data_IF_558837965716
#
_entry.id   IF_558837965716
#
_cell.length_a   1.000
_cell.length_b   1.000
_cell.length_c   1.000
_cell.angle_alpha   90.00
_cell.angle_beta   90.00
_cell.angle_gamma   90.00
#
_symmetry.space_group_name_H-M   'P 1'
#
loop_
_entity.id
_entity.type
_entity.pdbx_description
1 polymer ?
#
# COMPACT_ATOMS: atom_id res chain seq x y z
N UNK A 1 -8.46 -22.61 -23.53
CA UNK A 1 -7.84 -21.36 -22.77
C UNK A 1 -8.62 -20.08 -23.69
N UNK A 2 -9.15 -19.32 -22.47
CA UNK A 2 -9.41 -18.03 -23.66
C UNK A 2 -8.44 -17.37 -23.20
N UNK A 3 -7.72 -16.00 -23.79
CA UNK A 3 -6.87 -15.18 -23.96
C UNK A 3 -7.46 -14.50 -22.82
N UNK A 4 -6.80 -14.55 -21.38
CA UNK A 4 -7.01 -13.77 -19.86
C UNK A 4 -6.93 -12.35 -20.30
N UNK A 5 -5.79 -11.90 -21.12
CA UNK A 5 -5.66 -10.82 -21.49
C UNK A 5 -6.75 -9.50 -22.15
N UNK A 6 -7.04 -8.70 -20.78
CA UNK A 6 -8.80 -8.33 -21.37
C UNK A 6 -8.31 -6.61 -21.87
N UNK A 7 -8.50 -7.14 -23.79
CA UNK A 7 -8.77 -5.51 -24.15
C UNK A 7 -7.45 -5.15 -24.85
N UNK A 8 -7.20 -4.46 -26.06
CA UNK A 8 -6.27 -3.81 -26.43
C UNK A 8 -5.79 -2.65 -25.68
N UNK A 9 -4.80 -3.03 -24.97
CA UNK A 9 -3.32 -2.71 -23.49
C UNK A 9 -2.76 -2.15 -24.98
N UNK A 10 -2.04 -1.16 -25.39
CA UNK A 10 -0.86 -0.94 -26.50
C UNK A 10 0.18 -1.70 -25.73
N UNK A 11 0.73 -2.39 -26.89
CA UNK A 11 1.94 -3.29 -26.25
C UNK A 11 2.56 -2.72 -25.92
N UNK A 12 3.09 -3.09 -24.46
CA UNK A 12 4.17 -2.60 -23.18
C UNK A 12 5.24 -2.30 -23.55
N UNK A 13 5.59 -3.35 -24.56
CA UNK A 13 6.92 -2.60 -25.34
C UNK A 13 7.12 -1.32 -25.88
N UNK A 14 6.44 -1.52 -27.20
CA UNK A 14 5.87 -0.69 -27.90
C UNK A 14 5.79 0.74 -26.97
N UNK A 15 4.55 0.84 -26.00
CA UNK A 15 4.86 2.14 -24.96
C UNK A 15 5.89 2.37 -24.39
N UNK A 16 6.56 1.12 -23.49
CA UNK A 16 7.85 1.97 -22.88
C UNK A 16 8.64 2.61 -23.76
N UNK A 17 8.95 1.68 -24.76
CA UNK A 17 9.74 2.25 -26.16
C UNK A 17 9.36 4.12 -26.29
N UNK A 18 7.64 3.84 -26.74
CA UNK A 18 7.44 5.13 -27.14
C UNK A 18 7.91 6.24 -25.87
N UNK A 19 7.61 6.06 -24.84
CA UNK A 19 7.77 6.60 -23.20
C UNK A 19 9.39 7.16 -23.36
N UNK A 20 10.47 5.81 -23.70
CA UNK A 20 11.52 6.44 -23.31
C UNK A 20 11.72 7.39 -24.27
N UNK A 21 11.89 7.37 -25.50
CA UNK A 21 12.02 7.86 -26.93
C UNK A 21 11.38 9.14 -26.76
N UNK A 22 10.20 9.15 -25.95
CA UNK A 22 9.74 11.02 -26.00
C UNK A 22 10.31 12.08 -24.87
N UNK A 23 10.41 10.90 -23.49
CA UNK A 23 10.92 11.41 -22.40
C UNK A 23 12.44 11.68 -21.81
N UNK A 24 12.91 10.48 -22.48
CA UNK A 24 14.42 10.62 -22.11
C UNK A 24 15.38 10.67 -23.63
N UNK A 25 15.21 12.36 -23.44
CA UNK A 25 15.90 13.26 -24.81
C UNK A 25 16.69 14.26 -24.09
N UNK A 26 17.76 14.42 -25.20
CA UNK A 26 19.04 15.28 -24.75
C UNK A 26 18.00 16.53 -23.90
N UNK A 27 17.58 17.18 -24.44
CA UNK A 27 16.68 18.55 -23.71
C UNK A 27 16.12 18.23 -22.26
N UNK A 28 15.30 16.89 -22.38
CA UNK A 28 14.60 16.84 -21.00
C UNK A 28 15.49 15.99 -20.07
N UNK A 29 16.93 15.64 -20.41
CA UNK A 29 17.85 15.60 -19.17
C UNK A 29 18.75 16.45 -19.35
N UNK A 30 18.90 17.35 -19.86
CA UNK A 30 19.23 18.97 -19.36
C UNK A 30 18.56 19.81 -18.75
N UNK A 31 17.14 19.22 -18.85
CA UNK A 31 16.08 20.02 -17.84
C UNK A 31 16.02 19.42 -16.57
N UNK A 32 15.97 18.13 -16.25
CA UNK A 32 16.53 17.47 -15.15
C UNK A 32 17.43 17.55 -14.26
N UNK A 33 18.65 17.97 -15.40
CA UNK A 33 19.95 18.02 -14.35
C UNK A 33 19.97 19.21 -13.97
N UNK A 34 19.41 20.17 -14.42
CA UNK A 34 19.50 21.86 -13.88
C UNK A 34 18.46 21.80 -12.20
N UNK A 35 17.94 20.60 -12.27
CA UNK A 35 17.01 20.95 -10.80
C UNK A 35 17.74 19.81 -10.29
N UNK A 36 18.81 19.05 -10.86
CA UNK A 36 19.30 18.18 -9.71
C UNK A 36 20.72 18.70 -9.30
N UNK A 37 21.39 19.61 -10.45
CA UNK A 37 23.08 20.18 -10.32
C UNK A 37 23.40 20.88 -8.57
N UNK A 38 22.15 21.98 -8.51
CA UNK A 38 22.45 22.32 -7.19
C UNK A 38 22.53 21.94 -5.79
N UNK A 39 22.51 20.72 -5.68
CA UNK A 39 21.99 19.79 -4.78
C UNK A 39 23.02 18.31 -4.91
N UNK A 40 24.12 18.50 -5.52
CA UNK A 40 25.40 17.89 -5.38
C UNK A 40 26.42 17.84 -4.32
N UNK A 41 26.44 17.13 -4.02
CA UNK A 41 28.00 16.99 -3.24
C UNK A 41 29.38 16.41 -3.75
N UNK A 42 30.12 17.55 -3.03
CA UNK A 42 31.53 17.77 -3.72
C UNK A 42 32.23 15.80 -3.41
N UNK A 43 31.60 15.63 -2.14
CA UNK A 43 32.10 14.14 -2.09
C UNK A 43 31.21 12.89 -2.08
N UNK A 44 30.88 12.24 -3.25
CA UNK A 44 30.76 10.59 -3.27
C UNK A 44 29.38 11.05 -4.07
N UNK A 45 28.81 9.77 -4.63
CA UNK A 45 27.63 9.89 -4.98
C UNK A 45 26.56 10.05 -4.48
N UNK A 46 25.56 10.67 -6.15
CA UNK A 46 23.99 10.94 -5.59
C UNK A 46 23.18 10.46 -6.51
N UNK A 47 21.86 9.71 -5.99
CA UNK A 47 21.00 9.17 -6.40
C UNK A 47 20.08 9.94 -6.49
N UNK A 48 19.40 9.66 -8.18
CA UNK A 48 18.19 10.79 -8.38
C UNK A 48 17.24 9.27 -8.31
N UNK A 49 16.01 10.06 -7.82
CA UNK A 49 14.34 9.00 -8.26
C UNK A 49 13.61 10.23 -8.51
N UNK A 50 12.42 10.03 -9.11
CA UNK A 50 11.56 10.85 -9.65
C UNK A 50 10.11 10.51 -8.94
N UNK A 51 9.87 10.35 -8.21
CA UNK A 51 8.61 10.41 -7.34
C UNK A 51 7.16 10.87 -7.87
N UNK A 52 6.76 10.27 -9.08
CA UNK A 52 5.54 11.14 -9.96
C UNK A 52 4.53 10.71 -9.26
N UNK A 53 4.30 10.21 -8.00
CA UNK A 53 2.58 9.32 -7.55
C UNK A 53 2.44 9.91 -6.16
N UNK A 54 3.27 11.07 -5.61
CA UNK A 54 3.03 12.18 -4.20
C UNK A 54 1.80 12.95 -4.01
N UNK A 55 0.55 12.52 -4.79
CA UNK A 55 -0.15 12.65 -4.57
C UNK A 55 -1.11 11.28 -3.71
N UNK A 56 -0.35 10.28 -3.82
CA UNK A 56 -0.96 9.38 -3.31
C UNK A 56 -0.09 9.02 -2.00
N UNK A 57 -0.35 9.35 -0.82
CA UNK A 57 0.24 9.11 0.67
C UNK A 57 1.11 7.98 0.75
N UNK A 58 0.43 6.86 -0.34
CA UNK A 58 1.17 5.16 0.05
C UNK A 58 2.48 5.24 -0.88
N UNK A 59 2.32 5.92 -2.07
CA UNK A 59 3.36 6.08 -2.60
C UNK A 59 4.50 7.29 -2.14
N UNK A 60 3.58 8.13 -1.54
CA UNK A 60 4.43 9.15 -1.42
C UNK A 60 5.74 8.57 -0.08
N UNK A 61 5.15 7.95 0.73
CA UNK A 61 5.55 7.35 2.15
C UNK A 61 6.67 6.08 1.62
N UNK A 62 6.02 5.04 1.40
CA UNK A 62 6.38 4.19 0.73
C UNK A 62 7.61 3.79 -0.46
N UNK A 63 7.71 4.77 -1.37
CA UNK A 63 8.98 4.49 -2.44
C UNK A 63 10.67 5.27 -1.48
N UNK A 64 10.07 6.51 -0.88
CA UNK A 64 11.49 6.78 0.21
C UNK A 64 11.93 5.75 0.80
N UNK A 65 11.00 4.83 1.46
CA UNK A 65 11.11 4.00 2.76
C UNK A 65 12.17 2.87 1.79
N UNK A 66 11.56 2.24 0.63
CA UNK A 66 12.14 1.40 0.04
C UNK A 66 14.02 2.26 -0.44
N UNK A 67 14.09 3.22 -1.18
CA UNK A 67 15.18 3.75 -1.04
C UNK A 67 16.09 3.96 -0.03
N UNK A 68 15.36 4.44 1.23
CA UNK A 68 16.13 4.11 2.00
C UNK A 68 16.74 2.84 2.55
N UNK A 69 16.30 1.79 2.05
CA UNK A 69 16.70 0.69 2.44
C UNK A 69 17.69 -0.04 1.29
N UNK A 70 17.19 0.69 0.25
CA UNK A 70 18.09 -0.15 -0.46
C UNK A 70 18.97 0.51 -1.30
N UNK A 71 19.33 1.84 -0.90
CA UNK A 71 20.61 2.51 -1.20
C UNK A 71 20.56 3.70 -0.35
N UNK A 72 20.05 3.79 0.96
CA UNK A 72 20.55 4.74 1.96
C UNK A 72 21.93 4.29 2.14
N UNK A 73 22.12 2.92 2.29
CA UNK A 73 24.02 2.86 2.80
C UNK A 73 25.14 3.17 1.59
N UNK A 74 24.78 3.17 0.43
CA UNK A 74 25.83 3.28 -0.66
C UNK A 74 25.54 4.94 -1.24
N UNK A 75 24.58 5.85 -0.89
CA UNK A 75 24.38 6.80 -1.49
C UNK A 75 24.91 8.09 -0.27
N UNK A 76 25.61 9.25 -0.48
CA UNK A 76 25.70 10.32 0.71
C UNK A 76 24.76 11.45 0.26
N UNK A 77 23.88 11.04 -1.06
CA UNK A 77 22.41 12.11 -1.08
C UNK A 77 21.45 11.17 -2.00
N UNK A 78 19.90 11.19 -2.18
CA UNK A 78 19.07 10.91 -2.49
C UNK A 78 18.26 12.38 -2.85
N UNK A 79 18.15 12.59 -4.34
CA UNK A 79 17.69 13.41 -4.70
C UNK A 79 16.58 12.89 -4.96
N UNK A 80 15.02 13.42 -4.60
CA UNK A 80 13.43 12.83 -4.98
C UNK A 80 13.09 14.23 -5.81
N UNK A 81 13.14 13.63 -6.82
CA UNK A 81 12.17 14.42 -7.83
C UNK A 81 10.45 14.32 -7.88
N UNK A 82 9.99 15.58 -7.04
CA UNK A 82 8.78 15.08 -6.83
C UNK A 82 8.23 16.71 -7.68
N UNK A 83 6.49 15.97 -8.16
CA UNK A 83 5.73 17.15 -8.55
C UNK A 83 4.82 18.13 -6.90
N UNK A 84 4.57 19.13 -7.46
CA UNK A 84 4.67 19.83 -5.27
C UNK A 84 3.50 19.23 -4.83
N UNK A 85 4.07 18.92 -3.22
CA UNK A 85 3.49 18.39 -2.04
C UNK A 85 2.66 19.52 -1.70
N UNK A 86 2.08 20.26 -1.98
CA UNK A 86 1.00 21.27 -1.25
C UNK A 86 -0.43 21.16 -2.48
N UNK A 87 -0.95 19.73 -2.38
CA UNK A 87 -1.91 19.62 -2.56
C UNK A 87 -2.85 18.17 -1.98
N UNK A 88 -4.03 18.28 -2.64
CA UNK A 88 -4.87 17.12 -2.13
C UNK A 88 -4.02 16.16 -2.35
N UNK A 89 -4.10 15.01 -1.55
CA UNK A 89 -3.44 13.51 -0.96
C UNK A 89 -2.39 13.75 -0.67
N UNK A 90 -1.44 14.78 -0.65
CA UNK A 90 -0.46 14.47 -0.11
C UNK A 90 0.09 14.98 1.12
N UNK A 91 1.19 14.56 2.07
CA UNK A 91 1.34 14.92 2.95
C UNK A 91 2.86 15.75 3.06
N UNK A 92 2.56 17.40 3.42
CA UNK A 92 4.23 17.56 2.86
C UNK A 92 5.21 17.44 4.50
N UNK A 93 4.58 16.44 5.50
CA UNK A 93 5.65 16.59 6.83
C UNK A 93 5.69 15.44 6.04
N UNK A 94 5.74 14.17 5.11
CA UNK A 94 6.44 12.92 4.68
C UNK A 94 7.85 13.15 4.60
N UNK A 95 8.45 14.18 3.96
CA UNK A 95 9.77 14.22 3.88
C UNK A 95 11.13 14.30 5.35
N UNK A 96 10.37 14.55 5.78
CA UNK A 96 11.16 15.05 7.51
C UNK A 96 11.02 13.32 8.29
N UNK A 97 10.55 12.76 7.44
CA UNK A 97 10.70 11.20 8.58
C UNK A 97 12.30 10.61 7.79
N UNK A 98 12.72 11.25 6.82
CA UNK A 98 13.80 10.56 6.20
C UNK A 98 14.84 11.01 6.27
N UNK A 99 15.16 12.17 7.27
CA UNK A 99 16.36 12.51 6.99
C UNK A 99 17.29 13.33 6.17
N UNK A 100 18.45 14.34 6.83
CA UNK A 100 18.85 14.73 5.97
C UNK A 100 19.65 14.56 4.82
N UNK A 101 19.67 12.99 4.04
CA UNK A 101 20.33 12.34 3.35
C UNK A 101 19.45 12.63 2.16
N UNK A 102 18.22 13.08 2.30
CA UNK A 102 17.03 13.33 1.56
C UNK A 102 17.20 14.29 0.88
N UNK A 103 16.92 14.75 0.15
CA UNK A 103 16.56 16.27 -0.22
C UNK A 103 15.61 16.13 -1.93
N UNK A 104 14.70 16.72 -1.59
CA UNK A 104 13.28 17.02 -1.91
C UNK A 104 13.00 18.37 -3.13
N UNK A 105 13.05 18.09 -4.09
CA UNK A 105 12.70 18.97 -5.21
C UNK A 105 11.85 18.83 -6.12
N UNK A 106 10.65 19.84 -5.56
CA UNK A 106 9.20 20.05 -6.29
C UNK A 106 9.52 20.73 -7.83
N UNK A 107 8.63 19.96 -8.51
CA UNK A 107 8.46 20.06 -9.75
C UNK A 107 7.28 20.59 -10.70
N UNK A 108 6.65 21.35 -11.45
CA UNK A 108 5.78 21.69 -12.39
C UNK A 108 5.95 20.97 -13.81
N UNK A 109 7.10 20.55 -13.85
CA UNK A 109 7.34 19.62 -15.45
C UNK A 109 6.98 18.20 -15.19
N UNK A 110 5.88 18.17 -16.02
CA UNK A 110 4.98 16.92 -16.17
C UNK A 110 5.65 16.28 -16.85
N UNK A 111 6.82 16.66 -17.82
CA UNK A 111 7.24 15.67 -18.68
C UNK A 111 8.48 14.71 -17.60
N UNK A 112 9.28 15.40 -16.80
CA UNK A 112 10.14 15.09 -15.99
C UNK A 112 9.19 13.82 -14.88
N UNK A 113 8.14 14.83 -14.15
CA UNK A 113 7.18 13.39 -13.64
C UNK A 113 7.05 12.86 -14.16
N UNK A 114 6.88 12.48 -15.66
CA UNK A 114 6.10 10.99 -16.49
C UNK A 114 7.58 10.41 -16.59
N UNK A 115 8.69 11.05 -16.63
CA UNK A 115 9.99 10.28 -16.53
C UNK A 115 10.11 8.64 -15.48
N UNK A 116 9.42 9.10 -14.40
CA UNK A 116 8.94 8.53 -12.90
C UNK A 116 8.06 6.89 -13.62
N UNK A 117 7.82 6.97 -14.53
CA UNK A 117 7.03 5.68 -15.10
C UNK A 117 8.06 4.67 -15.96
N UNK A 118 9.02 5.27 -16.42
CA UNK A 118 10.36 4.36 -16.85
C UNK A 118 11.16 3.48 -16.34
N UNK A 119 11.00 2.64 -16.83
CA UNK A 119 11.64 1.06 -16.28
C UNK A 119 12.97 1.52 -16.58
N UNK A 120 14.30 1.29 -15.92
CA UNK A 120 15.51 1.52 -17.02
C UNK A 120 16.77 1.21 -16.14
N UNK A 121 16.87 0.85 -14.98
CA UNK A 121 17.61 0.56 -14.07
C UNK A 121 18.32 2.11 -13.31
N UNK A 122 19.47 1.55 -13.11
CA UNK A 122 20.24 2.88 -12.67
C UNK A 122 21.59 2.92 -14.03
N UNK A 123 21.49 4.43 -14.28
CA UNK A 123 21.74 5.30 -15.16
C UNK A 123 23.18 5.61 -14.64
N UNK A 124 24.29 5.02 -14.63
CA UNK A 124 25.35 6.00 -14.03
C UNK A 124 26.01 6.91 -14.87
N UNK A 125 25.76 8.45 -14.23
CA UNK A 125 26.71 9.51 -14.19
C UNK A 125 28.13 10.16 -14.03
N UNK A 126 28.55 9.15 -13.41
CA UNK A 126 29.52 9.78 -12.89
C UNK A 126 28.81 10.01 -11.50
N UNK A 127 28.74 10.78 -10.32
CA UNK A 127 28.51 11.69 -9.25
C UNK A 127 27.00 11.87 -9.64
N UNK A 128 26.38 11.69 -10.47
CA UNK A 128 24.59 11.27 -10.63
C UNK A 128 24.29 9.94 -10.93
N UNK A 129 23.87 9.24 -10.27
CA UNK A 129 22.95 8.00 -10.59
C UNK A 129 21.60 7.83 -10.70
N UNK A 130 20.92 8.14 -11.72
CA UNK A 130 19.45 8.30 -12.33
C UNK A 130 18.62 6.90 -12.50
N UNK A 131 17.99 6.83 -11.32
CA UNK A 131 17.37 5.72 -11.11
C UNK A 131 16.12 5.61 -12.29
N UNK A 132 15.71 4.69 -12.88
CA UNK A 132 14.80 4.72 -13.64
C UNK A 132 13.82 3.37 -13.00
N UNK A 133 12.82 4.09 -12.58
CA UNK A 133 12.35 2.31 -12.15
C UNK A 133 10.74 3.40 -11.88
N UNK A 134 9.76 2.46 -12.26
CA UNK A 134 8.36 2.50 -11.96
C UNK A 134 8.22 1.95 -10.50
N UNK A 135 6.71 2.84 -10.03
CA UNK A 135 6.40 2.17 -8.68
C UNK A 135 6.43 0.77 -8.65
N UNK A 136 5.83 0.27 -9.67
CA UNK A 136 5.78 -0.96 -9.80
C UNK A 136 7.01 -1.93 -9.68
N UNK A 137 8.11 -1.50 -10.19
CA UNK A 137 9.09 -2.09 -10.43
C UNK A 137 10.02 -2.29 -9.39
N UNK A 138 9.38 -0.93 -8.79
CA UNK A 138 10.85 -0.79 -7.46
C UNK A 138 9.55 -1.35 -6.59
N UNK A 139 8.45 -1.62 -6.25
CA UNK A 139 7.74 -2.37 -5.67
C UNK A 139 8.48 -4.24 -5.61
N UNK A 140 8.34 -4.22 -6.59
CA UNK A 140 8.88 -5.82 -7.03
C UNK A 140 10.09 -6.32 -6.76
N UNK A 141 11.28 -5.62 -7.04
CA UNK A 141 12.56 -5.34 -7.13
C UNK A 141 12.90 -5.44 -5.26
N UNK A 142 12.31 -4.61 -4.56
CA UNK A 142 11.81 -4.79 -3.02
C UNK A 142 11.68 -5.76 -2.69
N UNK A 143 10.87 -6.31 -2.99
CA UNK A 143 9.98 -7.36 -2.42
C UNK A 143 11.24 -8.46 -2.41
N UNK A 144 11.59 -8.50 -3.73
CA UNK A 144 12.76 -9.74 -3.97
C UNK A 144 13.92 -9.61 -3.22
N UNK A 145 14.73 -8.45 -2.39
CA UNK A 145 15.58 -8.00 -1.71
C UNK A 145 15.07 -8.76 -0.09
N UNK A 146 13.88 -8.44 -0.32
CA UNK A 146 13.17 -8.65 1.35
C UNK A 146 13.25 -10.24 1.35
N UNK A 147 12.56 -10.71 0.54
CA UNK A 147 12.81 -12.32 0.39
C UNK A 147 14.24 -12.91 0.84
N UNK A 148 14.94 -12.25 -0.18
CA UNK A 148 16.47 -12.47 -0.31
C UNK A 148 17.45 -12.35 1.10
N UNK A 149 16.39 -12.00 2.22
CA UNK A 149 17.20 -11.87 3.60
C UNK A 149 17.53 -9.96 3.86
N UNK A 150 17.09 -9.12 2.93
CA UNK A 150 17.35 -7.70 3.44
C UNK A 150 15.86 -7.37 4.27
N UNK A 151 16.61 -6.27 5.72
CA UNK A 151 15.68 -6.12 6.38
C UNK A 151 15.03 -4.67 5.66
N UNK A 152 13.52 -4.66 5.93
CA UNK A 152 12.93 -2.96 6.00
C UNK A 152 13.63 -2.18 6.86
N UNK A 153 14.05 -1.02 5.94
CA UNK A 153 14.00 0.15 7.25
C UNK A 153 13.01 0.59 7.85
N UNK A 154 12.84 0.60 8.82
CA UNK A 154 11.41 0.98 9.80
C UNK A 154 11.22 2.65 9.53
N UNK A 155 10.69 3.86 9.18
CA UNK A 155 10.62 5.03 9.31
C UNK A 155 10.36 5.70 10.78
N UNK A 156 10.41 6.37 11.07
CA UNK A 156 10.32 7.51 13.03
C UNK A 156 9.98 8.66 12.23
N UNK A 157 9.16 9.01 13.35
CA UNK A 157 8.67 10.52 12.93
C UNK A 157 9.57 11.84 13.95
N UNK A 158 9.62 13.12 13.69
CA UNK A 158 10.37 13.61 14.28
C UNK A 158 9.88 14.17 14.92
N UNK A 159 10.46 14.68 16.50
CA UNK A 159 9.85 14.77 17.41
C UNK A 159 9.03 15.72 17.23
N UNK A 160 9.22 17.05 16.44
CA UNK A 160 7.91 18.24 16.02
C UNK A 160 6.48 17.51 15.75
N UNK A 161 6.67 16.62 14.47
CA UNK A 161 5.67 15.51 13.65
C UNK A 161 4.89 14.82 14.87
N UNK A 162 5.66 14.44 15.74
CA UNK A 162 4.77 13.89 16.88
C UNK A 162 4.51 14.83 17.40
N UNK A 163 5.00 15.89 18.26
CA UNK A 163 4.10 16.57 19.23
C UNK A 163 3.38 17.09 18.33
N UNK A 164 3.27 18.00 17.12
CA UNK A 164 2.35 18.30 16.64
C UNK A 164 0.75 17.47 16.66
N UNK A 165 1.57 16.33 16.07
CA UNK A 165 -0.02 15.10 15.78
C UNK A 165 -0.44 14.38 16.81
N UNK A 166 0.08 14.54 18.30
CA UNK A 166 -0.30 14.28 19.31
C UNK A 166 -1.27 15.55 19.63
N UNK A 167 -1.22 16.87 19.61
CA UNK A 167 -1.85 17.82 20.18
C UNK A 167 -2.94 17.82 19.28
N UNK A 168 -3.00 17.26 18.17
CA UNK A 168 -4.07 17.49 17.01
C UNK A 168 -5.11 16.45 17.76
N UNK A 169 -4.61 15.12 17.65
CA UNK A 169 -5.09 13.77 18.58
C UNK A 169 -5.56 14.33 19.84
N UNK A 170 -5.02 15.30 21.06
CA UNK A 170 -5.34 15.74 22.42
C UNK A 170 -6.85 16.70 21.94
N UNK A 171 -6.51 17.42 21.10
CA UNK A 171 -7.69 18.45 20.68
C UNK A 171 -8.99 18.09 20.66
N UNK A 172 -8.95 16.77 19.85
CA UNK A 172 -10.32 15.56 19.25
C UNK A 172 -10.52 15.12 20.77
N UNK A 173 -9.82 14.92 21.45
CA UNK A 173 -9.94 14.14 22.47
C UNK A 173 -9.73 12.95 22.55
N UNK A 174 -8.22 12.64 21.50
CA UNK A 174 -7.82 11.43 21.47
C UNK A 174 -6.36 11.42 22.76
N UNK A 175 -6.15 10.83 23.81
CA UNK A 175 -5.11 10.52 24.11
C UNK A 175 -4.51 9.65 23.97
N UNK A 176 -3.24 10.36 23.20
CA UNK A 176 -1.81 9.47 22.75
C UNK A 176 -1.08 8.75 23.06
N UNK A 177 -1.30 9.05 24.78
CA UNK A 177 -0.17 8.36 26.13
C UNK A 177 -0.95 6.91 25.97
N UNK A 178 -2.35 6.84 25.85
CA UNK A 178 -3.03 5.72 25.42
C UNK A 178 -3.19 4.66 24.62
N UNK A 179 -3.00 3.83 24.74
CA UNK A 179 -3.11 2.77 23.12
C UNK A 179 -4.57 3.01 22.28
N UNK A 180 -4.18 3.28 21.05
CA UNK A 180 -4.88 3.94 20.16
C UNK A 180 -5.12 2.78 18.63
N UNK A 181 -6.02 2.37 18.20
CA UNK A 181 -5.75 1.75 16.93
C UNK A 181 -6.53 2.84 15.60
N UNK A 182 -5.81 2.83 14.36
CA UNK A 182 -6.06 3.36 13.76
C UNK A 182 -7.12 2.38 12.52
N UNK A 183 -8.44 3.51 12.00
CA UNK A 183 -9.26 2.55 11.34
C UNK A 183 -9.48 3.07 10.19
N UNK A 184 -9.01 3.02 8.90
CA UNK A 184 -9.31 2.90 7.41
C UNK A 184 -10.06 2.26 6.67
N UNK A 185 -11.08 2.61 6.17
CA UNK A 185 -12.32 2.06 4.81
C UNK A 185 -11.70 3.02 3.44
N UNK A 186 -11.83 2.33 2.66
CA UNK A 186 -11.85 2.75 1.24
C UNK A 186 -13.44 3.01 1.06
N UNK A 187 -13.88 3.78 0.21
CA UNK A 187 -14.80 3.99 -0.94
C UNK A 187 -14.42 4.42 -2.06
N UNK A 188 -15.80 4.30 -2.75
CA UNK A 188 -15.81 5.18 -4.37
C UNK A 188 -15.17 6.22 -4.09
N UNK A 189 -15.70 7.71 -3.33
CA UNK A 189 -15.33 8.42 -3.28
C UNK A 189 -13.59 9.57 -3.11
N UNK A 190 -13.07 8.57 -2.96
CA UNK A 190 -11.48 8.75 -2.98
C UNK A 190 -10.46 9.43 -3.33
N UNK A 191 -11.11 8.97 -5.27
CA UNK A 191 -10.52 10.38 -6.49
C UNK A 191 -11.68 10.21 -7.59
N UNK A 192 -12.48 11.53 -7.71
CA UNK A 192 -13.50 11.54 -8.43
C UNK A 192 -13.14 11.08 -9.89
N UNK A 193 -13.13 10.88 -10.50
CA UNK A 193 -12.67 9.91 -11.81
C UNK A 193 -12.14 8.51 -11.91
N UNK A 194 -12.22 8.60 -11.17
CA UNK A 194 -10.83 6.39 -11.06
C UNK A 194 -11.85 5.63 -10.21
N UNK A 195 -12.97 5.74 -10.92
CA UNK A 195 -14.41 4.51 -10.63
C UNK A 195 -14.18 2.97 -10.89
N UNK A 196 -12.73 2.92 -11.15
CA UNK A 196 -12.54 1.12 -11.52
C UNK A 196 -11.47 0.60 -10.01
N UNK A 197 -11.95 0.97 -9.11
CA UNK A 197 -11.09 0.64 -7.79
C UNK A 197 -12.09 0.00 -6.79
N UNK A 198 -13.87 -0.24 -7.12
CA UNK A 198 -14.62 -0.52 -6.18
C UNK A 198 -14.00 -2.19 -5.81
N UNK A 199 -13.72 -2.72 -6.50
CA UNK A 199 -13.10 -4.26 -5.92
C UNK A 199 -12.66 -3.82 -4.85
N UNK A 200 -11.68 -2.96 -4.01
CA UNK A 200 -11.97 -2.80 -2.60
C UNK A 200 -12.58 -2.50 -1.52
N UNK A 201 -13.74 -1.84 -1.66
CA UNK A 201 -14.33 -1.12 -1.14
C UNK A 201 -14.74 -1.93 -0.54
N UNK A 202 -15.33 -1.39 1.17
CA UNK A 202 -16.22 -2.44 1.54
C UNK A 202 -17.88 -1.62 2.35
N UNK A 203 -18.43 -2.21 2.85
CA UNK A 203 -19.79 -1.42 3.45
C UNK A 203 -19.08 -0.99 5.26
N UNK A 204 -19.22 0.39 5.53
CA UNK A 204 -18.85 0.60 6.78
C UNK A 204 -19.66 -0.19 8.21
N UNK A 205 -21.01 0.00 8.14
CA UNK A 205 -21.60 -0.61 9.02
C UNK A 205 -20.93 -2.63 9.27
N UNK A 206 -20.30 -2.90 8.13
CA UNK A 206 -19.98 -3.91 8.73
C UNK A 206 -18.62 -4.12 9.73
N UNK A 207 -18.18 -2.95 9.77
CA UNK A 207 -16.67 -2.86 11.11
C UNK A 207 -17.41 -2.50 12.32
N UNK A 208 -19.11 -2.27 12.77
CA UNK A 208 -19.33 -1.65 14.02
C UNK A 208 -18.97 -2.69 14.96
N UNK A 209 -19.42 -4.04 14.57
CA UNK A 209 -18.90 -4.91 15.87
C UNK A 209 -17.07 -4.84 15.91
N UNK A 210 -16.49 -5.07 15.24
CA UNK A 210 -14.87 -5.02 15.33
C UNK A 210 -14.28 -3.89 15.75
N UNK A 211 -15.07 -2.52 15.46
CA UNK A 211 -14.58 -1.50 16.23
C UNK A 211 -14.84 -1.14 17.94
N UNK A 212 -16.12 -1.61 17.91
CA UNK A 212 -16.64 -2.14 19.24
C UNK A 212 -15.80 -2.74 20.14
N UNK A 213 -15.62 -4.24 19.50
CA UNK A 213 -14.67 -5.42 19.93
C UNK A 213 -12.89 -4.34 20.41
N UNK A 214 -12.61 -3.46 19.62
CA UNK A 214 -11.23 -2.60 19.61
C UNK A 214 -11.73 -1.77 21.12
N UNK A 215 -12.54 -1.29 21.16
CA UNK A 215 -13.02 -0.09 22.01
C UNK A 215 -12.91 -0.84 23.52
N UNK A 216 -13.76 -2.45 23.41
CA UNK A 216 -13.70 -3.03 24.26
C UNK A 216 -12.43 -3.81 25.31
N UNK A 217 -11.40 -4.00 24.15
CA UNK A 217 -9.64 -4.26 24.44
C UNK A 217 -9.17 -3.19 25.25
N UNK A 218 -9.85 -1.88 25.45
CA UNK A 218 -9.63 -0.71 26.05
C UNK A 218 -8.47 0.25 25.09
N UNK A 219 -8.57 0.29 23.81
CA UNK A 219 -8.25 1.11 23.12
C UNK A 219 -9.17 2.11 22.33
N UNK A 220 -9.04 3.00 22.11
CA UNK A 220 -9.46 4.16 21.66
C UNK A 220 -9.12 4.03 19.65
N UNK A 221 -10.14 4.40 19.05
CA UNK A 221 -10.31 4.53 17.75
C UNK A 221 -10.28 5.67 16.69
N UNK A 222 -9.26 6.03 16.01
CA UNK A 222 -9.02 7.12 15.62
C UNK A 222 -9.44 6.64 13.64
N UNK A 223 -10.32 6.99 13.56
CA UNK A 223 -10.77 6.88 12.40
C UNK A 223 -10.24 8.01 11.05
N UNK A 224 -9.53 7.50 10.04
CA UNK A 224 -9.36 8.40 8.82
C UNK A 224 -9.94 7.96 7.58
N UNK A 225 -10.01 8.97 7.19
CA UNK A 225 -10.36 8.89 5.28
C UNK A 225 -11.12 9.81 5.02
N UNK A 226 -12.08 9.52 4.27
CA UNK A 226 -13.32 10.37 3.77
C UNK A 226 -14.61 11.04 5.16
N UNK A 227 -14.72 12.18 4.88
CA UNK A 227 -15.74 12.85 6.07
C UNK A 227 -17.10 11.80 5.43
N UNK A 228 -18.09 11.76 6.70
CA UNK A 228 -19.14 11.83 6.65
C UNK A 228 -19.91 10.22 6.23
N UNK A 229 -19.11 9.60 6.53
CA UNK A 229 -19.44 8.07 6.55
C UNK A 229 -20.19 7.53 7.50
N UNK A 230 -19.67 7.74 8.74
CA UNK A 230 -20.76 6.97 9.84
C UNK A 230 -22.11 7.31 9.34
N UNK A 231 -22.95 6.57 10.42
CA UNK A 231 -24.56 6.20 10.29
C UNK A 231 -24.66 6.96 11.84
N UNK A 232 -25.77 8.05 11.76
CA UNK A 232 -26.28 8.43 12.75
C UNK A 232 -26.13 7.79 14.32
N UNK A 233 -25.52 8.58 15.09
CA UNK A 233 -25.23 7.67 16.49
C UNK A 233 -24.48 6.45 16.60
N UNK A 234 -23.57 6.12 15.42
CA UNK A 234 -23.16 5.32 15.25
C UNK A 234 -22.32 4.56 16.61
N UNK A 235 -21.33 5.20 16.77
CA UNK A 235 -19.98 5.59 17.88
C UNK A 235 -20.03 6.78 18.83
N UNK A 236 -19.69 6.21 20.14
CA UNK A 236 -19.22 7.16 21.12
C UNK A 236 -18.10 7.40 21.75
N UNK A 237 -17.69 7.31 23.37
CA UNK A 237 -17.00 7.31 23.46
C UNK A 237 -15.24 6.69 23.08
N UNK A 238 -14.55 7.09 22.77
CA UNK A 238 -13.08 6.33 22.41
C UNK A 238 -12.70 6.44 20.89
N UNK A 239 -13.77 6.97 20.60
CA UNK A 239 -13.96 7.12 18.47
C UNK A 239 -14.15 7.97 17.77
N UNK A 240 -13.49 8.65 17.28
CA UNK A 240 -13.14 9.56 16.70
C UNK A 240 -13.06 9.48 15.56
N UNK A 241 -13.84 10.49 14.48
CA UNK A 241 -13.08 10.49 12.88
C UNK A 241 -12.64 11.80 12.48
N UNK A 242 -11.24 11.30 12.17
CA UNK A 242 -10.27 12.31 11.86
C UNK A 242 -11.00 13.41 10.83
N UNK A 243 -11.22 12.97 9.64
CA UNK A 243 -11.58 13.93 8.84
C UNK A 243 -12.89 14.93 9.18
N UNK A 244 -13.87 14.49 10.17
CA UNK A 244 -14.88 15.07 11.16
C UNK A 244 -14.75 16.21 11.58
N UNK A 245 -13.82 15.75 12.79
CA UNK A 245 -12.93 16.60 13.76
C UNK A 245 -11.72 17.31 13.26
N UNK A 246 -11.59 17.22 12.64
CA UNK A 246 -10.72 18.07 11.92
C UNK A 246 -10.30 18.39 10.72
N UNK A 247 -11.64 19.29 10.17
CA UNK A 247 -11.70 19.70 8.97
C UNK A 247 -11.27 20.76 8.63
N UNK A 248 -10.59 20.68 7.17
CA UNK A 248 -9.71 21.65 6.20
C UNK A 248 -8.33 21.76 7.17
N UNK A 249 -7.75 20.44 7.53
CA UNK A 249 -6.48 21.02 7.68
C UNK A 249 -5.84 21.03 6.14
N UNK A 250 -4.65 22.18 5.84
CA UNK A 250 -3.91 22.08 4.62
C UNK A 250 -2.81 20.65 5.04
N UNK A 251 -2.54 20.19 3.85
CA UNK A 251 -1.35 19.41 3.77
C UNK A 251 -0.29 19.52 4.10
N UNK A 252 -0.05 20.82 4.51
CA UNK A 252 1.17 21.07 5.57
C UNK A 252 1.26 20.83 7.32
N UNK A 253 -0.13 20.93 7.44
CA UNK A 253 -0.48 21.00 9.30
C UNK A 253 -1.06 19.43 8.93
N UNK A 254 -1.11 18.57 8.43
CA UNK A 254 -1.59 17.39 8.82
C UNK A 254 -0.37 15.99 9.44
N UNK A 255 0.16 17.13 10.32
CA UNK A 255 0.88 15.91 11.20
C UNK A 255 0.22 15.22 11.39
N UNK A 256 -0.88 14.95 12.29
CA UNK A 256 -1.91 14.10 12.60
C UNK A 256 -2.40 13.08 11.76
N UNK A 257 -2.11 13.14 10.68
CA UNK A 257 -2.06 11.61 9.66
C UNK A 257 -0.92 10.86 9.58
N UNK A 258 0.32 11.52 9.83
CA UNK A 258 1.49 10.48 10.35
C UNK A 258 1.74 9.96 11.34
N UNK A 259 1.08 10.55 12.61
CA UNK A 259 1.11 10.43 14.24
C UNK A 259 -0.15 9.24 14.45
N UNK A 260 -1.20 9.04 13.58
CA UNK A 260 -2.03 8.21 14.13
C UNK A 260 -1.34 7.14 13.07
N UNK A 261 -1.09 6.88 11.60
CA UNK A 261 -0.52 5.87 11.43
C UNK A 261 0.56 5.32 11.84
N UNK A 262 1.80 6.00 12.31
CA UNK A 262 2.87 6.01 12.88
C UNK A 262 3.15 5.36 14.27
N UNK A 263 1.96 6.38 15.16
CA UNK A 263 2.46 5.78 16.51
C UNK A 263 1.01 5.07 17.34
N UNK A 264 -0.09 4.57 16.21
CA UNK A 264 -1.22 3.82 16.71
C UNK A 264 -0.26 2.20 17.27
N UNK A 265 -1.50 1.82 17.80
CA UNK A 265 -0.59 0.21 18.87
C UNK A 265 -1.14 -1.16 17.33
N UNK A 266 -1.91 -0.49 16.57
CA UNK A 266 -2.13 -1.19 15.18
C UNK A 266 -3.45 -0.92 14.46
N UNK A 267 -3.63 -0.99 13.57
CA UNK A 267 -4.79 -0.59 12.43
C UNK A 267 -5.30 -1.65 11.79
N UNK A 268 -6.50 -0.94 11.27
CA UNK A 268 -7.59 -2.26 10.16
C UNK A 268 -7.46 -1.18 9.14
N UNK A 269 -7.89 -1.67 8.27
CA UNK A 269 -8.04 -1.54 6.44
C UNK A 269 -8.03 -2.53 5.23
N UNK A 270 -8.70 -2.04 4.41
CA UNK A 270 -8.28 -2.66 3.25
C UNK A 270 -6.98 -1.98 2.45
N UNK A 271 -6.64 -2.92 1.09
CA UNK A 271 -5.64 -2.56 0.25
C UNK A 271 -5.96 -0.83 -0.06
N UNK A 272 -5.03 0.06 0.54
CA UNK A 272 -5.07 1.59 0.49
C UNK A 272 -3.38 2.06 0.88
N UNK A 273 -3.42 3.29 0.12
CA UNK A 273 -2.39 4.16 0.85
C UNK A 273 -2.29 3.86 2.30
N UNK A 274 -2.96 4.17 3.10
CA UNK A 274 -2.61 4.19 5.03
C UNK A 274 -1.58 3.01 4.90
N UNK A 275 -2.28 1.54 4.62
CA UNK A 275 -1.19 0.25 4.93
C UNK A 275 0.11 0.46 4.79
N UNK A 276 0.10 1.10 3.56
CA UNK A 276 1.61 1.18 3.30
C UNK A 276 2.44 2.46 3.95
N UNK A 277 1.61 3.21 4.18
CA UNK A 277 2.39 4.24 5.74
C UNK A 277 2.51 3.31 6.49
N UNK A 278 1.64 3.18 7.42
CA UNK A 278 1.28 2.29 8.58
C UNK A 278 2.75 1.36 8.79
N UNK A 279 2.77 0.41 7.49
CA UNK A 279 4.06 -0.73 7.39
C UNK A 279 5.41 0.20 7.36
N UNK A 280 5.24 1.35 6.55
CA UNK A 280 6.39 1.74 6.14
C UNK A 280 6.89 2.02 8.08
N UNK A 281 6.70 2.72 8.95
CA UNK A 281 6.59 2.88 9.95
C UNK A 281 6.84 2.05 11.37
N UNK A 282 6.36 0.53 10.89
CA UNK A 282 6.26 -0.92 11.38
C UNK A 282 4.84 -1.05 12.01
N UNK A 283 3.64 -0.26 12.10
CA UNK A 283 2.64 -0.55 12.67
C UNK A 283 1.85 -1.73 12.00
N UNK A 284 1.98 -3.23 12.61
CA UNK A 284 0.89 -4.01 12.59
C UNK A 284 -0.71 -3.85 12.25
N UNK A 285 -1.29 -4.31 10.86
CA UNK A 285 -2.53 -4.10 10.05
C UNK A 285 -3.23 -5.28 10.08
N UNK A 286 -4.15 -5.15 10.54
CA UNK A 286 -5.55 -6.24 10.00
C UNK A 286 -5.70 -5.63 8.87
N UNK A 287 -5.59 -6.80 7.67
CA UNK A 287 -5.90 -6.12 6.07
C UNK A 287 -7.20 -6.80 6.02
N UNK A 288 -8.54 -6.15 6.49
CA UNK A 288 -9.46 -6.83 5.82
C UNK A 288 -9.71 -6.25 4.27
N UNK A 289 -11.09 -7.49 3.74
CA UNK A 289 -11.77 -6.93 2.63
C UNK A 289 -10.64 -6.96 1.12
N UNK A 290 -9.49 -7.19 1.69
CA UNK A 290 -8.44 -7.04 0.48
C UNK A 290 -8.69 -8.33 -0.47
N UNK A 291 -8.47 -7.92 -1.68
CA UNK A 291 -8.36 -8.83 -3.33
C UNK A 291 -6.97 -9.34 -2.90
N UNK A 292 -6.73 -10.69 -3.96
CA UNK A 292 -5.78 -11.12 -4.48
C UNK A 292 -5.13 -10.27 -5.23
N UNK A 293 -3.47 -10.02 -4.82
CA UNK A 293 -2.88 -8.91 -5.69
C UNK A 293 -1.50 -8.89 -5.73
N UNK A 294 -1.21 -9.20 -6.72
CA UNK A 294 0.88 -9.19 -7.09
C UNK A 294 1.02 -8.24 -5.94
N UNK A 295 0.85 -6.54 -5.98
CA UNK A 295 1.70 -6.06 -5.43
C UNK A 295 1.24 -5.78 -4.19
N UNK A 296 0.38 -6.32 -3.19
CA UNK A 296 -0.01 -6.46 -1.96
C UNK A 296 0.47 -7.05 -1.12
N UNK A 297 1.32 -6.99 -0.24
CA UNK A 297 2.43 -7.29 0.54
C UNK A 297 2.19 -7.39 2.51
N UNK A 298 1.39 -7.95 3.21
CA UNK A 298 1.24 -8.03 4.58
C UNK A 298 2.90 -8.32 4.95
N UNK A 299 3.06 -7.38 5.87
CA UNK A 299 4.53 -7.52 6.51
C UNK A 299 4.50 -5.68 8.21
N UNK A 300 5.17 -6.69 8.90
CA UNK A 300 5.11 -6.16 10.02
C UNK A 300 3.71 -6.90 11.08
N UNK A 301 4.27 -8.26 11.04
CA UNK A 301 2.67 -9.02 11.97
C UNK A 301 1.78 -8.84 11.54
N UNK A 302 1.40 -7.93 10.43
CA UNK A 302 0.08 -8.13 9.69
C UNK A 302 -0.99 -9.44 9.49
N UNK A 303 -2.26 -9.65 10.16
CA UNK A 303 -3.26 -10.32 9.35
C UNK A 303 -4.02 -10.33 8.11
N UNK A 304 -4.25 -10.90 7.58
CA UNK A 304 -4.74 -10.67 5.95
C UNK A 304 -6.69 -11.38 6.52
N UNK A 305 -7.32 -10.34 5.80
CA UNK A 305 -8.79 -11.31 5.65
C UNK A 305 -9.16 -10.65 4.19
N UNK A 306 -8.97 -11.95 3.43
CA UNK A 306 -9.03 -11.67 2.29
C UNK A 306 -10.53 -11.60 1.37
N UNK A 307 -10.89 -10.79 0.21
CA UNK A 307 -12.61 -10.97 -0.33
C UNK A 307 -13.06 -12.44 -0.51
N UNK A 308 -14.40 -12.78 -0.63
CA UNK A 308 -14.14 -14.18 -1.24
C UNK A 308 -14.21 -13.53 -2.77
N UNK A 309 -14.19 -14.80 -3.72
CA UNK A 309 -14.34 -14.76 -5.07
C UNK A 309 -15.88 -15.23 -5.32
N UNK A 310 -17.26 -14.55 -6.52
CA UNK A 310 -17.89 -15.60 -6.61
C UNK A 310 -18.21 -15.66 -8.69
N UNK A 311 -18.12 -17.31 -8.33
CA UNK A 311 -18.02 -16.96 -9.96
C UNK A 311 -20.02 -16.72 -10.75
N UNK A 312 -19.85 -15.37 -11.16
CA UNK A 312 -21.14 -15.26 -11.52
C UNK A 312 -22.56 -15.96 -12.41
N UNK A 313 -21.46 -16.81 -13.27
CA UNK A 313 -22.40 -17.84 -14.17
C UNK A 313 -22.79 -18.84 -13.37
N UNK A 314 -22.57 -19.31 -11.97
CA UNK A 314 -22.69 -20.68 -11.41
C UNK A 314 -23.14 -20.27 -9.52
N UNK A 315 -23.09 -19.04 -9.41
CA UNK A 315 -23.27 -18.51 -8.04
C UNK A 315 -22.41 -18.70 -6.69
N UNK A 316 -21.10 -19.98 -7.24
CA UNK A 316 -20.38 -20.87 -6.36
C UNK A 316 -19.31 -19.34 -6.20
N UNK A 317 -18.91 -19.71 -4.87
CA UNK A 317 -17.53 -19.37 -4.24
C UNK A 317 -16.83 -20.22 -5.08
N UNK A 318 -15.59 -19.38 -5.35
CA UNK A 318 -13.97 -20.27 -5.78
C UNK A 318 -13.10 -20.13 -5.00
N UNK A 319 -12.41 -21.58 -4.62
CA UNK A 319 -11.69 -22.11 -3.92
C UNK A 319 -9.88 -21.00 -4.14
N UNK A 320 -9.25 -21.01 -3.26
CA UNK A 320 -8.06 -20.34 -3.92
C UNK A 320 -6.96 -20.92 -4.82
N UNK A 321 -7.36 -22.05 -5.10
CA UNK A 321 -6.74 -22.77 -6.34
C UNK A 321 -6.94 -22.27 -7.50
N UNK A 322 -8.20 -22.13 -7.53
CA UNK A 322 -9.55 -21.96 -8.90
C UNK A 322 -8.91 -20.43 -9.11
N UNK A 323 -9.00 -19.28 -7.99
CA UNK A 323 -8.88 -18.27 -8.18
C UNK A 323 -7.10 -17.81 -8.70
N UNK A 324 -6.41 -18.48 -8.80
CA UNK A 324 -4.87 -18.23 -8.84
C UNK A 324 -4.86 -19.07 -10.24
N UNK A 325 -5.46 -19.67 -10.70
CA UNK A 325 -5.62 -20.65 -12.04
C UNK A 325 -6.18 -19.81 -13.17
N UNK A 326 -7.68 -19.15 -12.71
CA UNK A 326 -7.90 -17.59 -13.93
C UNK A 326 -6.93 -17.05 -13.46
N UNK A 327 -6.06 -16.62 -12.91
CA UNK A 327 -5.16 -15.44 -12.92
C UNK A 327 -5.72 -13.87 -12.49
N UNK A 328 -6.74 -14.14 -11.82
CA UNK A 328 -7.36 -12.82 -11.09
C UNK A 328 -6.24 -12.37 -10.04
N UNK A 329 -5.02 -12.57 -9.48
CA UNK A 329 -4.45 -11.99 -8.65
C UNK A 329 -4.06 -11.05 -9.71
N UNK A 330 -3.83 -10.43 -10.82
CA UNK A 330 -3.05 -9.81 -12.46
C UNK A 330 -4.50 -8.74 -12.55
N UNK A 331 -5.39 -8.77 -11.93
CA UNK A 331 -6.55 -7.94 -11.97
C UNK A 331 -6.66 -6.64 -11.39
N UNK A 332 -6.96 -5.44 -11.81
CA UNK A 332 -6.76 -4.50 -10.78
C UNK A 332 -7.95 -3.24 -11.41
N UNK A 333 -8.98 -3.85 -11.81
CA UNK A 333 -9.89 -2.87 -12.46
C UNK A 333 -11.30 -3.41 -12.40
N UNK A 334 -12.03 -3.39 -11.79
CA UNK A 334 -13.81 -3.93 -11.49
C UNK A 334 -14.35 -4.24 -12.97
N UNK A 335 -13.72 -3.69 -14.17
CA UNK A 335 -14.34 -4.07 -15.78
C UNK A 335 -13.29 -5.27 -16.04
N UNK A 336 -12.35 -5.70 -15.15
CA UNK A 336 -11.57 -6.90 -15.36
C UNK A 336 -12.41 -8.14 -14.86
N UNK A 337 -12.49 -7.64 -13.47
CA UNK A 337 -13.89 -9.00 -13.04
C UNK A 337 -14.97 -9.10 -13.26
N UNK A 338 -15.72 -8.28 -13.63
CA UNK A 338 -16.78 -8.79 -14.52
C UNK A 338 -16.91 -8.90 -15.54
N UNK A 339 -15.70 -8.29 -16.83
CA UNK A 339 -15.85 -9.07 -18.25
C UNK A 339 -15.41 -10.33 -17.98
N UNK A 340 -15.12 -11.29 -16.58
CA UNK A 340 -14.47 -12.41 -16.48
C UNK A 340 -16.00 -13.38 -15.64
N UNK A 341 -16.82 -12.04 -15.39
CA UNK A 341 -17.96 -12.77 -14.79
C UNK A 341 -17.69 -13.51 -13.48
N UNK A 342 -16.91 -12.49 -12.77
CA UNK A 342 -16.06 -12.97 -10.91
C UNK A 342 -16.87 -11.80 -10.28
N UNK A 343 -17.18 -11.67 -9.31
CA UNK A 343 -17.86 -10.82 -7.93
C UNK A 343 -16.63 -11.38 -6.91
N UNK A 344 -16.57 -10.01 -6.69
CA UNK A 344 -16.00 -9.54 -5.47
C UNK A 344 -16.82 -9.85 -3.96
N UNK A 345 -16.92 -10.66 -3.31
CA UNK A 345 -17.73 -10.59 -1.76
C UNK A 345 -17.16 -10.02 -1.23
N UNK A 346 -17.42 -9.17 -0.19
CA UNK A 346 -17.40 -8.41 0.76
C UNK A 346 -17.12 -9.63 2.21
N UNK A 347 -16.39 -9.53 3.08
CA UNK A 347 -16.94 -10.24 4.45
C UNK A 347 -17.98 -9.55 5.26
N UNK A 348 -18.47 -9.97 5.74
CA UNK A 348 -19.65 -9.26 6.74
C UNK A 348 -18.91 -9.52 7.83
N UNK A 349 -19.76 -8.69 8.58
CA UNK A 349 -19.37 -8.20 9.99
C UNK A 349 -19.33 -9.37 11.31
N UNK A 350 -19.47 -10.86 11.07
CA UNK A 350 -19.40 -11.80 12.09
C UNK A 350 -17.77 -11.90 11.42
N UNK A 351 -17.30 -12.07 9.91
CA UNK A 351 -16.16 -12.63 9.78
C UNK A 351 -15.08 -11.73 9.97
N UNK A 352 -15.45 -10.14 9.57
CA UNK A 352 -14.29 -9.43 10.16
C UNK A 352 -14.47 -9.28 11.89
N UNK A 353 -15.13 -9.37 12.28
CA UNK A 353 -15.07 -9.11 14.25
C UNK A 353 -14.32 -11.12 14.28
N UNK A 354 -14.52 -11.91 14.06
CA UNK A 354 -13.80 -13.09 14.06
C UNK A 354 -12.25 -12.80 14.12
N UNK A 355 -11.77 -11.94 12.85
CA UNK A 355 -10.61 -11.78 12.39
C UNK A 355 -9.83 -10.30 13.38
N UNK A 356 -10.61 -10.00 13.95
CA UNK A 356 -10.36 -8.91 14.97
C UNK A 356 -10.24 -9.06 15.86
N UNK A 357 -10.75 -10.37 16.59
CA UNK A 357 -10.67 -11.68 17.79
C UNK A 357 -9.16 -12.02 18.05
N UNK A 358 -9.18 -12.79 16.15
CA UNK A 358 -7.98 -13.36 16.47
C UNK A 358 -6.31 -12.18 16.30
N UNK A 359 -6.87 -11.37 15.52
CA UNK A 359 -5.73 -9.97 15.65
C UNK A 359 -5.32 -9.81 17.14
N UNK A 360 -6.08 -9.24 18.40
CA UNK A 360 -5.84 -8.74 19.42
C UNK A 360 -5.21 -10.22 20.15
N UNK A 361 -5.57 -11.13 19.98
CA UNK A 361 -4.86 -12.43 20.50
C UNK A 361 -3.49 -12.40 20.28
N UNK A 362 -3.10 -12.24 18.52
CA UNK A 362 -2.18 -12.47 18.12
C UNK A 362 -0.96 -11.37 18.61
N UNK A 363 -1.40 -10.05 18.50
CA UNK A 363 -0.82 -9.07 19.07
C UNK A 363 -0.24 -9.11 20.67
N UNK A 364 -0.76 -9.93 20.93
CA UNK A 364 -0.93 -10.65 22.64
C UNK A 364 0.40 -11.39 22.65
N UNK A 365 0.76 -11.97 21.85
CA UNK A 365 1.91 -12.66 21.54
C UNK A 365 1.28 -14.34 21.13
N UNK A 366 -0.16 -14.53 21.10
CA UNK A 366 -0.27 -15.93 20.56
C UNK A 366 -0.17 -16.43 19.27
N UNK A 367 -0.11 -17.61 18.24
CA UNK A 367 -0.23 -17.37 17.17
C UNK A 367 -1.20 -17.38 16.44
N UNK A 368 -1.45 -17.21 15.02
CA UNK A 368 -2.51 -17.18 14.01
C UNK A 368 -3.14 -18.65 14.09
N UNK A 369 -4.78 -18.21 14.67
CA UNK A 369 -5.91 -19.09 14.12
C UNK A 369 -5.70 -19.98 13.40
N UNK A 370 -5.67 -19.96 12.00
CA UNK A 370 -5.09 -20.44 10.94
C UNK A 370 -4.39 -21.59 11.20
N UNK A 371 -5.06 -23.16 11.00
CA UNK A 371 -4.09 -24.31 11.34
C UNK A 371 -2.86 -24.26 10.28
N UNK A 372 -1.85 -24.73 10.85
CA UNK A 372 -0.25 -24.60 10.26
C UNK A 372 -0.42 -25.51 8.99
N UNK A 373 -1.22 -26.53 8.96
CA UNK A 373 -1.17 -27.10 7.54
C UNK A 373 -2.05 -26.74 6.94
N UNK A 374 -3.27 -25.90 6.94
CA UNK A 374 -3.82 -25.07 6.03
C UNK A 374 -3.08 -23.72 5.81
N UNK A 375 -1.99 -23.07 6.59
CA UNK A 375 -1.44 -21.89 6.11
C UNK A 375 -0.20 -22.70 5.10
N UNK A 376 0.30 -23.78 5.54
CA UNK A 376 1.30 -24.57 4.64
C UNK A 376 0.22 -24.52 3.22
N UNK A 377 -0.43 -25.37 3.13
CA UNK A 377 -1.15 -25.35 1.79
C UNK A 377 -1.77 -23.77 1.28
N UNK A 378 -1.69 -22.87 2.18
CA UNK A 378 -1.95 -21.26 1.20
C UNK A 378 -0.48 -21.55 0.57
N UNK A 379 0.63 -20.85 1.43
CA UNK A 379 2.39 -21.21 0.27
C UNK A 379 2.32 -21.68 -0.82
N UNK A 380 1.86 -23.20 -0.50
CA UNK A 380 2.58 -24.02 -1.73
C UNK A 380 1.62 -23.93 -2.87
N UNK A 381 0.39 -23.08 -2.64
CA UNK A 381 -0.17 -22.88 -3.81
C UNK A 381 0.10 -21.30 -4.47
N UNK A 382 0.42 -20.81 -3.35
CA UNK A 382 0.98 -19.42 -4.17
C UNK A 382 2.47 -19.32 -4.67
N UNK A 383 3.39 -20.58 -4.24
CA UNK A 383 4.61 -20.74 -4.94
C UNK A 383 4.13 -21.18 -6.20
N UNK A 384 3.22 -22.27 -5.98
CA UNK A 384 2.89 -22.96 -7.81
C UNK A 384 2.63 -22.17 -8.10
N UNK A 385 1.61 -21.07 -8.11
CA UNK A 385 1.20 -19.81 -8.73
C UNK A 385 2.30 -19.01 -9.27
N UNK A 386 3.66 -18.45 -8.66
CA UNK A 386 4.65 -17.82 -8.73
C UNK A 386 5.63 -18.14 -9.44
N UNK A 387 5.35 -19.74 -9.53
CA UNK A 387 6.52 -20.40 -10.56
C UNK A 387 5.58 -20.20 -11.91
N UNK A 388 4.73 -20.54 -12.06
CA UNK A 388 3.94 -20.11 -13.63
C UNK A 388 3.86 -19.26 -13.91
N UNK A 389 3.91 -18.09 -13.24
CA UNK A 389 3.62 -16.84 -13.78
C UNK A 389 5.27 -16.34 -14.11
N UNK A 390 6.41 -16.77 -13.27
CA UNK A 390 7.40 -16.43 -13.81
C UNK A 390 7.65 -17.20 -15.12
N UNK A 391 7.29 -17.91 -15.51
CA UNK A 391 7.69 -18.85 -17.07
C UNK A 391 7.07 -18.18 -18.06
N UNK A 392 5.67 -17.13 -17.66
CA UNK A 392 5.12 -16.57 -18.69
C UNK A 392 5.60 -15.39 -18.83
N UNK A 393 6.31 -15.11 -20.03
CA UNK A 393 6.91 -14.13 -20.76
C UNK A 393 5.23 -12.17 -20.70
N UNK A 394 4.43 -12.63 -20.70
CA UNK A 394 3.75 -11.20 -20.60
C UNK A 394 4.17 -11.28 -18.82
N UNK A 395 3.57 -12.05 -17.97
CA UNK A 395 4.08 -11.35 -16.60
C UNK A 395 5.26 -10.63 -16.44
N UNK A 396 6.42 -11.44 -17.25
CA UNK A 396 8.08 -10.53 -16.51
C UNK A 396 7.99 -9.55 -17.45
N UNK A 397 7.31 -9.17 -18.40
CA UNK A 397 7.13 -7.98 -19.31
C UNK A 397 5.86 -7.28 -18.57
N UNK A 398 5.51 -7.21 -17.56
CA UNK A 398 4.48 -6.54 -17.17
C UNK A 398 5.17 -6.22 -15.29
N UNK A 399 6.32 -6.68 -15.06
CA UNK A 399 6.91 -6.96 -13.40
C UNK A 399 5.41 -7.16 -12.74
N UNK A 400 4.83 -7.86 -13.16
CA UNK A 400 3.91 -9.32 -12.12
C UNK A 400 4.25 -10.49 -11.95
N UNK A 401 5.65 -11.15 -12.14
CA UNK A 401 6.14 -12.24 -12.04
C UNK A 401 6.86 -12.54 -10.90
N UNK A 402 5.77 -11.66 -9.48
CA UNK A 402 5.87 -11.80 -8.60
C UNK A 402 5.10 -11.57 -7.53
N UNK A 403 4.63 -12.74 -6.87
CA UNK A 403 3.73 -13.33 -5.94
C UNK A 403 3.43 -13.10 -4.62
N UNK A 404 3.47 -11.99 -4.29
CA UNK A 404 3.54 -12.03 -2.75
C UNK A 404 2.90 -12.86 -1.46
N UNK A 405 1.93 -13.19 -1.87
CA UNK A 405 1.56 -14.17 -1.21
C UNK A 405 1.71 -15.97 -1.15
N UNK A 406 3.17 -15.97 -1.88
CA UNK A 406 3.78 -17.24 -2.12
C UNK A 406 4.73 -17.31 -0.69
N UNK A 407 5.20 -16.08 -0.16
CA UNK A 407 6.37 -15.98 1.00
C UNK A 407 5.57 -15.65 2.11
N UNK A 408 6.40 -16.57 3.80
CA UNK A 408 5.78 -16.12 4.56
C UNK A 408 5.42 -14.44 5.12
N UNK A 409 5.13 -13.65 4.24
CA UNK A 409 4.95 -12.35 4.44
C UNK A 409 3.42 -12.04 5.34
N UNK A 410 2.96 -11.48 6.91
CA UNK A 410 2.25 -11.23 7.30
C UNK A 410 1.64 -13.22 7.88
N UNK A 411 0.66 -13.34 8.26
CA UNK A 411 -0.23 -14.18 8.06
C UNK A 411 -1.73 -13.78 7.90
N UNK A 412 -2.59 -15.55 7.50
CA UNK A 412 -3.28 -15.17 6.97
C UNK A 412 -4.88 -15.56 7.71
N UNK A 413 -6.09 -14.99 8.04
CA UNK A 413 -7.25 -15.29 9.13
C UNK A 413 -7.70 -17.15 9.14
N UNK A 414 -7.85 -17.59 9.96
CA UNK A 414 -8.67 -18.06 9.87
C UNK A 414 -10.40 -18.30 9.58
N UNK A 415 -10.52 -16.80 9.97
CA UNK A 415 -12.19 -16.46 8.91
C UNK A 415 -12.47 -16.70 7.43
N UNK A 416 -11.53 -16.29 6.97
CA UNK A 416 -11.21 -17.22 5.82
C UNK A 416 -11.59 -18.34 4.96
N UNK A 417 -11.92 -19.33 6.55
CA UNK A 417 -11.92 -20.47 6.08
C UNK A 417 -13.94 -20.42 6.38
N UNK A 418 -14.08 -19.39 7.30
CA UNK A 418 -15.78 -19.73 7.40
C UNK A 418 -17.13 -19.78 6.17
N UNK A 419 -17.53 -20.23 6.80
CA UNK A 419 -18.41 -20.61 5.51
C UNK A 419 -18.10 -21.36 4.26
N UNK A 420 -16.87 -21.81 3.93
CA UNK A 420 -16.07 -21.98 3.60
C UNK A 420 -14.54 -23.06 3.35
N UNK A 421 -14.66 -24.40 4.65
CA UNK A 421 -13.90 -24.82 5.05
C UNK A 421 -13.16 -25.75 3.77
N UNK A 422 -13.28 -25.75 3.01
CA UNK A 422 -12.99 -26.09 1.66
C UNK A 422 -11.61 -25.47 0.75
N UNK A 423 -11.78 -24.47 1.16
CA UNK A 423 -11.42 -22.57 0.45
C UNK A 423 -9.86 -23.24 -0.16
N UNK A 424 -8.85 -24.16 0.86
CA UNK A 424 -7.73 -24.28 0.45
C UNK A 424 -7.30 -25.65 0.48
N UNK A 425 -8.29 -26.24 -0.48
CA UNK A 425 -8.21 -28.11 -0.45
C UNK A 425 -7.64 -28.05 -2.22
#
# INVERSE_FOLDING_TARGET
>A
MTDWRSGPRPDAATFERDMRARFVTRENLERLFRLVMPHLLPDGPTLVYILTQSDRIGHLTLEPQILKTLYGDRYRRIVVLTPSLNRPGANARVPECLGDRFVWVETDDEVIAAMGFVDGGVADLQRIHLLLQSPRLMFVDFWRRVVGGVRPTVLQLSDAIREDGHRQLRSIGIDPDAPFAFFHMRTMKYLEGLTHHGHRTAPIDSYAPSIRRILDAGYQVVRIGEPGLEPAGWMGDGYVSLPDALPGLAPHERAVDLAVLADAAFGTAQNSGPIWVAAAFGTPTLRTNTPFEHLNLPYNRDLSLFKRYRDGATGRLLRYAEILDARLPALFRDADFEARGIELVANDAHQIDAATGEFLTMLGGAPCRLPAGKHRRFLELGAAYERSVQADAWFREENLDFYGYAHPFGEVSAALLDGMPQFLD
#
